data_IF_863220450561
#
_entry.id   IF_863220450561
#
_cell.length_a   1.000
_cell.length_b   1.000
_cell.length_c   1.000
_cell.angle_alpha   90.00
_cell.angle_beta   90.00
_cell.angle_gamma   90.00
#
_symmetry.space_group_name_H-M   'P 1'
#
loop_
_entity.id
_entity.type
_entity.pdbx_description
1 polymer ?
#
# COMPACT_ATOMS: atom_id res chain seq x y z
N UNK A 1 -17.85 13.10 22.44
CA UNK A 1 -17.00 12.35 22.93
C UNK A 1 -16.44 11.30 22.27
N UNK A 2 -17.13 10.97 21.27
CA UNK A 2 -16.23 9.53 20.59
C UNK A 2 -14.91 10.69 19.64
N UNK A 3 -15.19 10.91 19.35
CA UNK A 3 -14.13 11.94 18.65
C UNK A 3 -13.28 12.40 19.48
N UNK A 4 -13.02 12.93 20.57
CA UNK A 4 -12.04 13.00 21.35
C UNK A 4 -11.31 12.11 21.38
N UNK A 5 -12.08 10.76 22.22
CA UNK A 5 -11.23 9.63 22.34
C UNK A 5 -10.65 9.38 20.72
N UNK A 6 -11.10 9.22 19.95
CA UNK A 6 -10.20 8.49 18.65
C UNK A 6 -8.83 9.68 18.42
N UNK A 7 -8.98 10.74 18.45
CA UNK A 7 -8.18 11.82 18.67
C UNK A 7 -6.87 11.51 19.86
N UNK A 8 -7.36 11.09 20.71
CA UNK A 8 -6.43 10.73 21.71
C UNK A 8 -5.84 9.16 21.81
N UNK A 9 -6.24 8.61 21.03
CA UNK A 9 -5.90 7.34 20.48
C UNK A 9 -5.03 7.10 19.28
N UNK A 10 -5.43 8.40 18.62
CA UNK A 10 -4.49 8.63 17.44
C UNK A 10 -3.50 9.23 18.04
N UNK A 11 -3.00 10.29 18.84
CA UNK A 11 -1.97 10.83 19.55
C UNK A 11 -1.20 9.66 19.95
N UNK A 12 -1.28 8.34 20.66
CA UNK A 12 -0.82 7.64 21.21
C UNK A 12 0.52 6.90 20.80
N UNK A 13 0.91 7.32 19.35
CA UNK A 13 1.79 6.81 18.13
C UNK A 13 2.10 7.52 16.99
N UNK A 14 3.40 8.09 17.12
CA UNK A 14 3.97 9.18 15.81
C UNK A 14 5.04 7.88 15.35
N UNK A 15 4.31 7.93 14.06
CA UNK A 15 4.93 7.19 12.71
C UNK A 15 5.68 7.83 11.62
N UNK A 16 7.08 8.26 11.34
CA UNK A 16 7.45 8.75 10.95
C UNK A 16 8.40 8.22 9.82
N UNK A 17 8.16 8.35 8.06
CA UNK A 17 8.48 7.99 7.50
C UNK A 17 9.14 8.15 6.36
N UNK A 18 10.31 7.75 5.74
CA UNK A 18 11.08 8.10 4.97
C UNK A 18 10.88 7.31 4.11
N UNK A 19 10.60 8.28 2.89
CA UNK A 19 9.73 7.58 1.13
C UNK A 19 11.11 7.97 0.63
N UNK A 20 11.24 6.84 -0.57
CA UNK A 20 11.88 6.83 -2.02
C UNK A 20 10.75 7.19 -2.95
N UNK A 21 10.19 7.80 -3.69
CA UNK A 21 9.63 7.87 -4.73
C UNK A 21 10.06 9.22 -5.86
N UNK A 22 10.05 8.29 -6.97
CA UNK A 22 10.66 9.05 -7.72
C UNK A 22 9.51 9.42 -8.85
N UNK A 23 9.70 10.90 -9.54
CA UNK A 23 9.03 11.53 -9.45
C UNK A 23 7.80 12.18 -9.35
N UNK A 24 8.24 12.82 -7.98
CA UNK A 24 7.43 13.75 -6.81
C UNK A 24 6.71 14.19 -7.43
N UNK A 25 5.28 14.52 -8.10
CA UNK A 25 4.82 15.79 -8.10
C UNK A 25 4.49 16.01 -6.53
N UNK A 26 3.99 17.45 -5.77
CA UNK A 26 3.56 17.34 -4.58
C UNK A 26 1.70 17.96 -4.84
N UNK A 27 1.31 16.32 -5.05
CA UNK A 27 0.02 16.67 -5.23
C UNK A 27 -0.73 16.24 -3.95
N UNK A 28 -2.08 16.73 -3.47
CA UNK A 28 -2.59 16.75 -2.47
C UNK A 28 -3.68 15.38 -3.01
N UNK A 29 -4.16 14.36 -2.14
CA UNK A 29 -4.80 13.32 -2.36
C UNK A 29 -6.10 13.48 -3.10
N UNK A 30 -6.28 13.19 -3.85
CA UNK A 30 -7.54 13.54 -4.65
C UNK A 30 -8.80 12.77 -3.93
N UNK A 31 -10.06 13.25 -4.68
CA UNK A 31 -11.30 12.16 -4.31
C UNK A 31 -10.48 10.89 -3.86
N UNK A 32 -11.50 10.34 -2.63
CA UNK A 32 -10.81 8.53 -1.85
C UNK A 32 -11.15 7.52 -3.11
N UNK A 33 -12.15 8.29 -4.21
CA UNK A 33 -12.33 6.76 -5.55
C UNK A 33 -11.16 7.22 -5.97
N UNK A 34 -11.38 7.97 -6.71
CA UNK A 34 -9.97 8.67 -7.74
C UNK A 34 -8.54 7.62 -6.91
N UNK A 35 -8.36 8.32 -6.21
CA UNK A 35 -6.81 8.14 -5.38
C UNK A 35 -7.18 6.16 -4.81
N UNK A 36 -8.40 5.79 -5.17
CA UNK A 36 -8.29 3.86 -5.05
C UNK A 36 -8.28 3.49 -6.45
N UNK A 37 -8.65 4.38 -7.36
CA UNK A 37 -8.02 3.92 -8.47
C UNK A 37 -6.65 3.90 -9.19
N UNK A 38 -5.85 5.51 -8.43
CA UNK A 38 -4.88 5.57 -8.63
C UNK A 38 -4.15 4.07 -8.09
N UNK A 39 -4.33 3.90 -7.23
CA UNK A 39 -3.60 2.96 -6.62
C UNK A 39 -3.38 1.75 -6.47
N UNK A 40 -4.99 1.12 -7.21
CA UNK A 40 -5.02 -0.18 -8.07
C UNK A 40 -4.22 -0.44 -9.48
N UNK A 41 -4.28 0.22 -10.23
CA UNK A 41 -3.41 0.76 -10.89
C UNK A 41 -1.98 0.40 -10.87
N UNK A 42 -1.68 1.50 -9.64
CA UNK A 42 0.20 1.49 -9.33
C UNK A 42 0.32 0.27 -9.04
N UNK A 43 -0.49 -0.45 -8.63
CA UNK A 43 0.08 -1.97 -7.80
C UNK A 43 -0.35 -2.58 -9.01
N UNK A 44 -1.15 -2.33 -9.63
CA UNK A 44 -1.31 -3.89 -11.47
C UNK A 44 -0.13 -3.14 -11.75
N UNK A 45 0.87 -2.19 -12.45
CA UNK A 45 2.23 -1.93 -12.64
C UNK A 45 2.94 -2.09 -12.67
N UNK A 46 3.15 -2.12 -10.94
CA UNK A 46 4.31 -2.82 -9.99
C UNK A 46 4.46 -4.22 -10.01
N UNK A 47 3.31 -5.03 -10.00
CA UNK A 47 3.38 -6.25 -10.04
C UNK A 47 3.34 -7.08 -11.56
N UNK A 48 3.10 -6.35 -12.43
CA UNK A 48 3.38 -6.60 -14.09
C UNK A 48 5.00 -6.85 -13.65
N UNK A 49 5.53 -5.50 -13.85
CA UNK A 49 7.06 -5.46 -13.18
C UNK A 49 7.88 -6.40 -13.04
N UNK A 50 7.50 -7.11 -11.84
CA UNK A 50 7.74 -8.10 -10.85
C UNK A 50 7.18 -9.41 -11.42
N UNK A 51 6.40 -9.60 -12.22
CA UNK A 51 6.20 -10.79 -12.98
C UNK A 51 6.88 -11.27 -14.14
N UNK A 52 7.49 -9.99 -14.97
CA UNK A 52 8.04 -10.10 -16.13
C UNK A 52 9.29 -10.36 -15.63
N UNK A 53 10.13 -10.03 -13.85
CA UNK A 53 10.98 -10.30 -13.56
C UNK A 53 11.48 -11.64 -13.21
N UNK A 54 10.55 -12.53 -13.45
CA UNK A 54 10.04 -14.19 -13.24
C UNK A 54 9.85 -14.55 -14.40
N UNK A 55 9.61 -14.44 -15.58
CA UNK A 55 9.89 -14.67 -17.04
C UNK A 55 8.88 -14.24 -17.78
N UNK A 56 8.73 -13.65 -19.36
CA UNK A 56 7.60 -13.56 -20.02
C UNK A 56 6.76 -14.55 -20.15
N UNK A 57 5.35 -14.02 -20.25
CA UNK A 57 4.38 -14.84 -20.67
C UNK A 57 4.23 -16.03 -21.93
N UNK A 58 4.80 -15.14 -22.82
CA UNK A 58 5.18 -16.13 -24.07
C UNK A 58 6.54 -16.97 -24.26
N UNK A 59 7.73 -16.76 -23.45
CA UNK A 59 9.15 -17.58 -23.29
C UNK A 59 9.38 -17.79 -21.97
N UNK A 60 8.71 -17.70 -21.26
CA UNK A 60 9.26 -18.47 -19.50
C UNK A 60 8.97 -19.65 -19.98
N UNK A 61 10.10 -20.56 -20.60
CA UNK A 61 10.85 -21.88 -19.62
C UNK A 61 10.98 -21.29 -18.11
N UNK A 62 9.72 -21.19 -16.75
CA UNK A 62 9.49 -21.57 -16.03
C UNK A 62 10.39 -22.52 -15.43
N UNK A 63 10.85 -22.21 -14.30
CA UNK A 63 11.51 -23.34 -14.01
C UNK A 63 10.36 -24.61 -13.61
N UNK A 64 10.71 -25.94 -13.88
CA UNK A 64 9.81 -26.60 -13.61
C UNK A 64 9.00 -26.46 -12.90
N UNK A 65 9.36 -26.31 -11.43
CA UNK A 65 8.36 -26.22 -10.09
C UNK A 65 7.16 -25.02 -10.52
N UNK A 66 8.08 -23.83 -10.79
CA UNK A 66 6.82 -22.47 -10.99
C UNK A 66 5.99 -22.75 -12.15
N UNK A 67 6.22 -23.90 -12.84
CA UNK A 67 5.23 -24.44 -14.50
C UNK A 67 4.30 -25.20 -13.17
N UNK A 68 4.18 -26.01 -12.17
CA UNK A 68 3.15 -26.64 -12.04
C UNK A 68 2.27 -25.76 -10.42
N UNK A 69 3.03 -24.33 -10.14
CA UNK A 69 2.44 -23.69 -9.56
C UNK A 69 1.33 -22.81 -10.74
N UNK A 70 1.77 -22.24 -12.01
CA UNK A 70 1.08 -21.96 -13.13
C UNK A 70 0.07 -22.66 -13.26
N UNK A 71 -0.14 -24.24 -13.24
CA UNK A 71 -1.36 -25.09 -13.48
C UNK A 71 -2.13 -25.31 -12.47
N UNK A 72 -1.82 -24.85 -11.34
CA UNK A 72 -3.38 -24.58 -10.46
C UNK A 72 -3.74 -23.27 -9.70
N UNK A 73 -2.65 -22.10 -10.77
CA UNK A 73 -3.19 -20.96 -10.84
C UNK A 73 -3.99 -20.36 -12.23
N UNK A 74 -5.73 -20.08 -12.22
CA UNK A 74 -6.07 -20.12 -13.11
C UNK A 74 -5.69 -18.79 -13.76
N UNK A 75 -4.90 -18.81 -14.94
CA UNK A 75 -3.96 -17.64 -16.09
C UNK A 75 -5.20 -17.07 -16.98
N UNK A 76 -6.10 -18.25 -16.85
CA UNK A 76 -7.16 -17.79 -17.97
C UNK A 76 -8.24 -16.91 -17.98
N UNK A 77 -8.74 -16.38 -16.52
CA UNK A 77 -9.21 -14.75 -15.92
C UNK A 77 -8.21 -13.96 -15.97
N UNK A 78 -7.46 -13.76 -16.85
CA UNK A 78 -6.41 -12.53 -16.51
C UNK A 78 -7.57 -11.23 -16.15
N UNK A 79 -7.35 -10.47 -15.72
CA UNK A 79 -8.20 -9.45 -15.55
C UNK A 79 -7.55 -8.00 -16.17
N UNK A 80 -6.96 -7.91 -16.96
CA UNK A 80 -6.51 -7.42 -17.42
C UNK A 80 -5.41 -7.62 -18.61
N UNK A 81 -5.63 -7.31 -19.49
CA UNK A 81 -5.00 -6.99 -21.21
C UNK A 81 -4.29 -5.93 -21.16
N UNK A 82 -2.78 -5.90 -21.43
CA UNK A 82 -1.79 -4.44 -21.35
C UNK A 82 -2.71 -4.00 -22.88
N UNK A 83 -2.87 -2.68 -22.62
CA UNK A 83 -3.19 -1.72 -23.55
C UNK A 83 -1.77 -1.86 -24.87
N UNK A 84 -2.39 -2.40 -26.29
CA UNK A 84 -1.47 -2.98 -27.34
C UNK A 84 -0.53 -1.73 -27.75
N UNK A 85 -0.53 -0.05 -27.22
CA UNK A 85 0.29 0.41 -27.86
C UNK A 85 0.91 1.61 -25.82
N UNK A 86 2.03 0.65 -25.49
CA UNK A 86 2.66 1.10 -24.95
C UNK A 86 3.78 2.40 -25.01
N UNK A 87 3.27 3.16 -25.79
CA UNK A 87 4.38 4.54 -26.07
C UNK A 87 4.40 5.56 -24.99
N UNK A 88 3.02 5.33 -24.18
CA UNK A 88 2.51 6.71 -23.31
C UNK A 88 1.54 6.08 -22.45
N UNK A 89 1.29 5.70 -21.45
CA UNK A 89 -0.05 5.72 -20.61
C UNK A 89 -0.03 6.92 -20.18
N UNK A 90 -1.35 8.09 -21.15
CA UNK A 90 -1.54 8.50 -20.56
C UNK A 90 -2.15 7.79 -18.60
N UNK A 91 -2.46 8.86 -18.30
CA UNK A 91 -2.43 8.82 -16.78
C UNK A 91 -3.89 8.00 -16.11
N UNK A 92 -4.72 8.10 -17.09
CA UNK A 92 -6.28 7.50 -17.19
C UNK A 92 -6.51 6.88 -18.42
N UNK A 93 -6.84 5.97 -18.30
CA UNK A 93 -7.74 4.69 -18.90
C UNK A 93 -8.74 4.37 -18.03
N UNK A 94 -9.88 5.17 -18.54
CA UNK A 94 -10.98 4.79 -17.66
C UNK A 94 -11.45 3.45 -17.91
N UNK A 95 -11.46 2.74 -19.03
CA UNK A 95 -12.01 1.03 -20.10
C UNK A 95 -11.11 0.27 -19.42
N UNK A 96 -9.81 0.72 -18.52
CA UNK A 96 -8.87 -0.70 -18.23
C UNK A 96 -9.93 -1.97 -17.34
N UNK A 97 -10.87 -1.37 -16.81
CA UNK A 97 -11.76 -2.10 -16.11
C UNK A 97 -13.24 -3.15 -17.00
N UNK A 98 -13.68 -2.42 -18.48
CA UNK A 98 -14.44 -2.58 -18.81
C UNK A 98 -14.88 -3.56 -19.65
N UNK A 99 -13.95 -4.29 -20.30
CA UNK A 99 -13.62 -5.33 -21.55
C UNK A 99 -13.84 -6.48 -20.77
N UNK A 100 -15.16 -7.53 -20.96
CA UNK A 100 -15.63 -8.76 -20.48
C UNK A 100 -14.94 -10.07 -19.91
N UNK A 101 -13.99 -9.36 -18.53
CA UNK A 101 -13.93 -10.37 -17.28
C UNK A 101 -14.94 -11.50 -17.52
N UNK A 102 -14.59 -12.81 -17.66
CA UNK A 102 -15.49 -14.05 -17.24
C UNK A 102 -15.72 -14.17 -15.64
N UNK A 103 -16.74 -13.75 -15.55
CA UNK A 103 -17.05 -14.17 -14.37
C UNK A 103 -17.89 -12.92 -13.39
N UNK A 104 -17.87 -12.21 -14.57
CA UNK A 104 -18.58 -10.64 -13.95
C UNK A 104 -20.35 -10.93 -14.51
N UNK A 105 -21.00 -11.96 -13.57
CA UNK A 105 -22.35 -12.25 -13.60
C UNK A 105 -22.63 -11.12 -12.79
N UNK A 106 -24.05 -10.02 -12.93
CA UNK A 106 -24.29 -9.24 -12.14
C UNK A 106 -24.97 -10.13 -10.96
N UNK A 107 -26.26 -11.06 -11.07
CA UNK A 107 -26.78 -12.02 -10.50
C UNK A 107 -26.13 -12.97 -9.38
N UNK A 108 -24.39 -12.91 -9.21
CA UNK A 108 -24.11 -13.59 -8.64
C UNK A 108 -23.28 -12.89 -7.46
N UNK A 109 -23.54 -11.36 -7.40
CA UNK A 109 -23.02 -10.57 -6.19
C UNK A 109 -21.37 -10.75 -6.53
N UNK A 110 -20.63 -10.16 -8.23
CA UNK A 110 -19.17 -10.59 -8.69
C UNK A 110 -19.14 -8.72 -8.00
N UNK A 111 -18.82 -8.58 -7.29
CA UNK A 111 -18.67 -7.09 -7.20
C UNK A 111 -17.75 -6.77 -5.87
N UNK A 112 -16.47 -7.52 -5.86
CA UNK A 112 -15.48 -7.51 -5.02
C UNK A 112 -14.19 -8.19 -5.39
N UNK A 113 -13.65 -7.80 -6.07
CA UNK A 113 -12.20 -8.58 -6.72
C UNK A 113 -10.81 -7.53 -7.22
N UNK A 114 -11.39 -6.48 -7.32
CA UNK A 114 -9.62 -6.14 -8.11
C UNK A 114 -8.56 -6.24 -6.70
N UNK A 115 -8.90 -5.47 -5.34
CA UNK A 115 -8.24 -5.32 -4.73
C UNK A 115 -7.62 -6.78 -3.80
N UNK A 116 -8.73 -8.03 -3.96
CA UNK A 116 -8.58 -9.59 -3.41
C UNK A 116 -7.64 -9.99 -4.80
N UNK A 117 -7.72 -10.05 -5.60
CA UNK A 117 -6.94 -10.35 -7.17
C UNK A 117 -5.30 -9.29 -6.92
N UNK A 118 -5.56 -8.42 -6.77
CA UNK A 118 -4.21 -7.65 -6.59
C UNK A 118 -3.31 -8.26 -5.50
N UNK A 119 -4.15 -8.29 -3.79
CA UNK A 119 -4.05 -8.92 -2.97
C UNK A 119 -2.97 -10.60 -3.23
N UNK A 120 -3.90 -10.85 -3.97
CA UNK A 120 -3.35 -12.86 -4.65
C UNK A 120 -2.25 -13.17 -5.46
N UNK A 121 -2.38 -12.24 -6.47
CA UNK A 121 -0.84 -11.60 -7.25
C UNK A 121 -0.11 -11.29 -6.18
N UNK A 122 -0.39 -10.18 -5.63
CA UNK A 122 0.89 -10.30 -4.71
C UNK A 122 1.91 -11.18 -3.79
N UNK A 123 0.48 -11.75 -3.06
CA UNK A 123 0.75 -13.10 -2.31
C UNK A 123 1.58 -14.46 -3.29
N UNK A 124 1.24 -14.38 -4.08
CA UNK A 124 1.86 -15.32 -5.18
C UNK A 124 3.85 -15.14 -5.35
N UNK A 125 3.09 -13.77 -5.84
CA UNK A 125 5.16 -13.27 -6.29
C UNK A 125 6.04 -13.09 -4.92
N UNK A 126 5.31 -12.88 -3.53
CA UNK A 126 6.54 -12.85 -2.68
C UNK A 126 6.91 -13.92 -2.52
N UNK A 127 5.80 -15.28 -2.58
CA UNK A 127 5.97 -16.41 -1.80
C UNK A 127 7.10 -17.02 -3.09
N UNK A 128 7.12 -16.72 -4.26
CA UNK A 128 7.59 -17.08 -5.75
C UNK A 128 9.67 -16.37 -5.18
N UNK A 129 9.47 -15.53 -4.62
CA UNK A 129 10.59 -14.74 -4.51
C UNK A 129 10.94 -15.35 -3.18
N UNK A 130 10.50 -15.61 -1.90
CA UNK A 130 10.73 -16.33 -1.12
C UNK A 130 11.99 -17.34 -1.48
N UNK A 131 10.88 -18.40 -1.91
CA UNK A 131 11.11 -19.50 -2.72
C UNK A 131 12.82 -19.54 -3.07
N UNK A 132 12.59 -18.73 -4.02
CA UNK A 132 13.63 -18.82 -5.24
C UNK A 132 15.17 -18.55 -4.00
N UNK A 133 14.94 -17.10 -3.58
CA UNK A 133 16.45 -16.94 -2.44
C UNK A 133 16.08 -17.72 -1.88
N UNK A 134 15.46 -18.72 -0.97
CA UNK A 134 15.71 -19.92 -0.42
C UNK A 134 16.28 -20.85 -1.20
N UNK A 135 16.07 -21.28 -2.37
CA UNK A 135 16.73 -22.19 -3.28
C UNK A 135 17.66 -21.70 -3.36
N UNK A 136 18.30 -20.48 -3.98
CA UNK A 136 19.19 -20.08 -3.95
C UNK A 136 20.49 -19.97 -2.88
N UNK A 137 20.37 -20.44 -1.95
CA UNK A 137 21.04 -20.33 -0.72
C UNK A 137 21.28 -21.68 -0.28
N UNK A 138 20.91 -22.75 -0.88
CA UNK A 138 21.37 -24.13 -0.68
C UNK A 138 22.56 -24.77 -1.24
N UNK A 139 23.00 -25.51 -0.04
CA UNK A 139 24.60 -26.04 -1.12
C UNK A 139 23.78 -26.99 -2.10
N UNK A 140 24.70 -26.70 -3.35
CA UNK A 140 24.94 -27.50 -4.40
C UNK A 140 23.53 -27.19 -5.20
N UNK A 141 23.17 -25.87 -4.90
CA UNK A 141 22.46 -24.69 -5.74
C UNK A 141 22.31 -25.01 -7.27
N UNK A 142 21.90 -25.03 -7.88
CA UNK A 142 22.07 -25.05 -9.30
C UNK A 142 22.19 -23.41 -10.16
N UNK A 143 22.95 -23.67 -11.64
CA UNK A 143 23.76 -22.43 -11.22
C UNK A 143 21.91 -21.53 -11.96
N UNK A 144 21.13 -22.46 -13.03
CA UNK A 144 20.04 -21.71 -13.00
C UNK A 144 19.05 -21.17 -12.33
N UNK A 145 19.39 -21.39 -10.93
CA UNK A 145 18.47 -20.87 -9.63
C UNK A 145 19.15 -19.56 -8.74
N UNK A 146 20.59 -20.09 -9.18
CA UNK A 146 21.42 -19.01 -8.26
C UNK A 146 21.56 -17.52 -9.38
N UNK A 147 21.03 -17.90 -10.64
CA UNK A 147 20.78 -16.80 -12.07
C UNK A 147 19.45 -16.32 -11.71
N UNK A 148 18.54 -16.64 -11.22
CA UNK A 148 17.15 -16.98 -10.87
C UNK A 148 17.24 -15.62 -9.58
N UNK A 149 17.85 -15.98 -8.58
CA UNK A 149 17.87 -15.30 -7.26
C UNK A 149 18.58 -14.40 -7.70
N UNK A 150 19.41 -13.83 -8.70
CA UNK A 150 20.53 -12.65 -9.05
C UNK A 150 19.52 -12.01 -9.86
N UNK A 151 18.39 -11.72 -10.12
CA UNK A 151 17.39 -10.78 -11.22
C UNK A 151 16.38 -10.38 -9.96
N UNK A 152 16.04 -11.17 -8.65
CA UNK A 152 15.11 -10.56 -8.15
C UNK A 152 15.44 -9.30 -7.30
N UNK A 153 14.38 -7.68 -7.58
CA UNK A 153 14.51 -7.06 -6.68
C UNK A 153 14.62 -7.13 -5.70
N UNK A 154 15.64 -6.86 -4.90
CA UNK A 154 15.42 -6.87 -2.93
C UNK A 154 14.80 -5.83 -2.55
N UNK A 155 14.08 -4.99 -2.93
CA UNK A 155 13.54 -3.98 -2.82
C UNK A 155 11.57 -4.25 -2.54
N UNK A 156 11.59 -5.24 -3.71
CA UNK A 156 10.11 -5.80 -3.95
C UNK A 156 9.76 -6.49 -2.94
N UNK A 157 9.89 -7.37 -2.16
CA UNK A 157 9.70 -7.89 -0.83
C UNK A 157 8.51 -7.46 -0.15
N UNK A 158 9.32 -6.07 0.91
CA UNK A 158 8.35 -5.25 1.48
C UNK A 158 6.96 -4.41 0.98
N UNK A 159 7.67 -3.79 -0.55
CA UNK A 159 6.17 -3.62 -1.33
C UNK A 159 5.23 -4.51 -1.57
N UNK A 160 5.68 -5.77 -2.05
CA UNK A 160 4.59 -7.07 -1.80
C UNK A 160 3.61 -6.78 -0.70
N UNK A 161 4.50 -7.00 0.55
CA UNK A 161 3.92 -7.12 1.79
C UNK A 161 2.54 -5.89 2.00
N UNK A 162 3.07 -5.32 1.88
CA UNK A 162 2.10 -3.81 1.83
C UNK A 162 1.16 -3.88 0.92
N UNK A 163 1.30 -3.92 -0.44
CA UNK A 163 0.10 -4.44 -1.23
C UNK A 163 -1.13 -5.64 -0.92
N UNK A 164 -0.39 -6.44 -0.15
CA UNK A 164 -1.46 -7.36 0.61
C UNK A 164 -2.23 -6.89 1.43
N UNK A 165 -1.49 -5.81 2.13
CA UNK A 165 -2.07 -5.64 3.86
C UNK A 165 -3.15 -4.35 3.20
N UNK A 166 -2.40 -3.39 2.23
CA UNK A 166 -3.65 -2.18 1.99
C UNK A 166 -4.53 -2.62 1.31
N UNK A 167 -4.43 -3.81 0.46
CA UNK A 167 -5.95 -4.60 -0.29
C UNK A 167 -6.66 -4.69 0.93
N UNK A 168 -6.01 -6.16 1.85
CA UNK A 168 -6.75 -6.29 2.76
C UNK A 168 -7.37 -4.88 3.63
N UNK A 169 -6.80 -4.26 3.33
CA UNK A 169 -7.27 -2.81 4.93
C UNK A 169 -8.71 -1.91 4.00
N UNK A 170 -8.31 -1.82 2.62
CA UNK A 170 -9.16 -1.57 1.34
C UNK A 170 -10.27 -1.87 1.54
N UNK A 171 -9.81 -3.63 1.44
CA UNK A 171 -11.28 -4.12 1.42
C UNK A 171 -12.18 -4.23 2.44
N UNK A 172 -11.85 -4.08 3.72
CA UNK A 172 -12.23 -4.50 5.23
C UNK A 172 -13.24 -2.87 4.99
N UNK A 173 -12.40 -1.34 4.01
CA UNK A 173 -12.73 -0.42 4.25
C UNK A 173 -14.15 -0.41 3.21
N UNK A 174 -14.57 -0.76 1.69
CA UNK A 174 -15.26 -1.00 0.70
C UNK A 174 -16.45 -2.20 2.06
N UNK A 175 -15.73 -3.62 2.39
CA UNK A 175 -17.23 -4.11 2.67
C UNK A 175 -17.80 -3.66 4.00
N UNK A 176 -17.38 -2.75 4.51
CA UNK A 176 -18.13 -1.91 5.90
C UNK A 176 -19.11 -1.21 5.78
N UNK A 177 -18.95 -0.82 4.41
CA UNK A 177 -19.77 0.18 3.94
C UNK A 177 -20.97 -0.41 2.97
N UNK A 178 -20.85 -1.30 2.30
CA UNK A 178 -21.45 -2.27 1.29
C UNK A 178 -21.39 -1.67 0.00
N UNK A 179 -20.07 -1.10 -0.01
CA UNK A 179 -19.42 -0.48 -1.04
C UNK A 179 -19.17 -1.56 -2.52
N UNK A 180 -19.03 -1.56 -3.44
CA UNK A 180 -18.79 -2.50 -4.66
C UNK A 180 -17.54 -2.33 -5.75
N UNK A 181 -16.15 -2.48 -5.23
CA UNK A 181 -14.90 -2.08 -5.58
C UNK A 181 -15.44 -2.09 -7.54
N UNK A 182 -16.40 -3.02 -8.26
CA UNK A 182 -16.54 -3.00 -9.56
C UNK A 182 -17.48 -1.79 -10.23
N UNK A 183 -18.56 -1.38 -9.58
CA UNK A 183 -19.25 -0.08 -9.79
C UNK A 183 -18.52 0.96 -9.69
N UNK A 184 -17.71 1.05 -9.04
CA UNK A 184 -17.14 1.98 -8.25
C UNK A 184 -15.98 2.69 -9.58
N UNK A 185 -15.37 1.58 -10.69
CA UNK A 185 -14.43 1.85 -11.50
C UNK A 185 -14.86 2.06 -12.69
N UNK A 186 -16.68 1.93 -13.07
CA UNK A 186 -17.02 1.86 -13.99
C UNK A 186 -17.80 3.31 -14.68
N UNK A 187 -17.55 4.39 -13.98
CA UNK A 187 -18.44 5.84 -14.32
C UNK A 187 -19.47 6.37 -13.36
N UNK A 188 -18.40 7.06 -12.68
CA UNK A 188 -19.39 7.66 -11.21
C UNK A 188 -19.78 9.08 -11.62
N UNK A 189 -20.91 9.20 -10.96
CA UNK A 189 -21.46 10.85 -10.79
C UNK A 189 -20.87 10.68 -9.40
N UNK A 190 -20.48 11.70 -9.49
CA UNK A 190 -19.43 13.08 -8.45
C UNK A 190 -19.87 12.70 -7.25
N UNK A 191 -21.47 12.33 -6.61
CA UNK A 191 -21.36 12.60 -5.44
C UNK A 191 -21.00 10.80 -5.08
N UNK A 192 -21.07 10.14 -5.79
CA UNK A 192 -20.31 8.59 -5.50
C UNK A 192 -19.02 9.09 -5.47
N UNK A 193 -18.15 9.03 -5.76
CA UNK A 193 -16.28 9.73 -6.33
C UNK A 193 -16.68 10.48 -4.64
N UNK A 194 -17.18 10.96 -3.88
CA UNK A 194 -17.04 11.79 -2.72
C UNK A 194 -16.95 10.84 -1.78
N UNK A 195 -17.48 9.77 -1.76
CA UNK A 195 -17.85 8.40 -0.81
C UNK A 195 -18.22 9.39 0.19
N UNK A 196 -19.20 9.67 0.13
CA UNK A 196 -19.91 10.26 1.47
C UNK A 196 -20.18 9.38 2.48
N UNK A 197 -19.80 8.15 2.79
CA UNK A 197 -20.57 7.29 4.13
C UNK A 197 -19.03 7.28 4.79
N UNK A 198 -17.92 8.05 3.93
CA UNK A 198 -16.57 7.32 4.87
C UNK A 198 -16.44 7.98 5.98
N UNK A 199 -16.11 7.05 7.56
CA UNK A 199 -15.31 7.96 8.06
C UNK A 199 -14.21 8.34 8.05
N UNK A 200 -13.87 9.26 8.78
CA UNK A 200 -12.38 10.18 8.87
C UNK A 200 -11.63 8.99 9.25
N UNK A 201 -11.65 7.84 10.21
CA UNK A 201 -10.55 6.95 9.81
C UNK A 201 -10.40 5.87 8.95
N UNK A 202 -11.63 5.58 7.89
CA UNK A 202 -11.33 4.95 6.52
C UNK A 202 -10.74 5.95 5.28
N UNK A 203 -11.22 7.74 5.49
CA UNK A 203 -9.90 8.23 4.44
C UNK A 203 -8.58 8.36 5.03
N UNK A 204 -8.48 8.20 6.37
CA UNK A 204 -7.02 8.06 6.70
C UNK A 204 -6.18 6.62 6.04
N UNK A 205 -6.91 5.73 6.07
CA UNK A 205 -6.47 4.31 5.97
C UNK A 205 -6.44 4.45 3.61
N UNK A 206 -7.33 5.34 3.12
CA UNK A 206 -7.23 5.66 1.62
C UNK A 206 -6.13 6.16 1.68
N UNK A 207 -5.77 7.28 2.43
CA UNK A 207 -4.42 7.73 2.19
C UNK A 207 -3.45 7.56 3.02
N UNK A 208 -3.10 6.86 3.50
CA UNK A 208 -2.21 6.20 4.20
C UNK A 208 -1.82 5.18 2.75
N UNK A 209 -2.52 4.27 2.17
CA UNK A 209 -2.21 3.27 0.78
C UNK A 209 -1.96 4.33 -0.32
N UNK A 210 -2.83 5.11 -0.35
CA UNK A 210 -2.57 6.04 -1.33
C UNK A 210 -0.75 6.81 -1.66
N UNK A 211 -0.30 7.51 -0.26
CA UNK A 211 0.71 7.95 -0.22
C UNK A 211 1.88 7.62 0.47
N UNK A 212 1.89 5.92 0.37
CA UNK A 212 2.91 4.96 0.63
C UNK A 212 2.12 3.51 -0.40
N UNK A 213 1.91 3.48 -1.88
CA UNK A 213 1.70 2.23 -2.20
C UNK A 213 2.40 1.51 -2.80
N UNK A 214 3.40 1.75 -3.49
CA UNK A 214 4.08 0.91 -4.56
C UNK A 214 5.73 1.54 -3.67
N UNK A 215 5.85 2.80 -3.27
CA UNK A 215 7.18 3.60 -2.88
C UNK A 215 8.25 2.82 -1.86
N UNK A 216 9.27 3.06 -1.83
CA UNK A 216 10.39 1.89 -1.02
C UNK A 216 10.45 3.14 0.41
N UNK A 217 9.69 2.49 1.50
CA UNK A 217 10.27 3.52 2.82
C UNK A 217 11.72 2.39 3.22
N UNK A 218 12.73 3.86 3.17
CA UNK A 218 13.85 3.18 3.38
C UNK A 218 14.38 3.85 4.87
N UNK A 219 13.31 4.61 5.89
CA UNK A 219 13.43 4.18 7.35
C UNK A 219 12.31 5.03 7.26
N UNK A 220 11.87 4.25 8.98
CA UNK A 220 10.74 4.58 10.07
C UNK A 220 11.35 4.32 11.19
N UNK A 221 10.20 5.70 12.20
CA UNK A 221 10.69 6.27 13.38
C UNK A 221 9.49 5.97 13.55
N UNK A 222 9.00 4.89 15.20
CA UNK A 222 8.02 5.11 15.49
C UNK A 222 7.72 5.34 17.20
N UNK A 223 7.51 6.66 17.38
CA UNK A 223 7.22 6.74 19.07
C UNK A 223 6.37 6.94 19.54
N UNK A 224 6.67 5.68 20.72
CA UNK A 224 5.24 5.41 21.58
C UNK A 224 5.29 6.21 22.85
N UNK A 225 3.91 6.48 23.59
CA UNK A 225 3.83 6.81 24.48
C UNK A 225 4.35 6.69 25.84
N UNK A 226 5.00 5.12 25.59
CA UNK A 226 5.91 4.96 27.31
C UNK A 226 7.10 5.67 27.11
N UNK A 227 7.46 6.35 25.59
CA UNK A 227 8.92 6.98 25.67
C UNK A 227 9.88 6.55 24.73
N UNK A 228 9.90 5.15 24.24
CA UNK A 228 10.36 3.97 23.17
C UNK A 228 9.78 5.06 22.23
N UNK A 229 11.65 4.70 21.27
CA UNK A 229 11.96 5.56 19.93
C UNK A 229 12.48 4.46 19.51
N UNK A 230 11.72 3.72 18.49
CA UNK A 230 12.16 2.38 17.15
C UNK A 230 12.01 3.20 15.86
N UNK A 231 13.07 3.02 15.96
CA UNK A 231 13.91 3.71 14.00
C UNK A 231 14.39 2.60 13.56
N UNK A 232 13.53 1.59 12.43
CA UNK A 232 13.96 0.84 11.52
C UNK A 232 14.49 1.29 10.22
N UNK A 233 15.91 0.80 9.60
CA UNK A 233 16.58 1.27 8.37
C UNK A 233 16.18 0.00 7.33
N UNK A 234 16.15 0.30 6.31
CA UNK A 234 16.02 -0.53 5.23
C UNK A 234 17.55 -1.58 5.14
N UNK A 235 17.63 -2.91 5.13
CA UNK A 235 18.72 -3.55 5.47
C UNK A 235 19.53 -2.83 4.22
N UNK A 236 20.93 -2.94 4.14
CA UNK A 236 21.84 -2.58 3.34
C UNK A 236 21.79 -0.75 2.53
N UNK A 237 20.98 -0.21 3.82
CA UNK A 237 21.25 1.27 3.27
C UNK A 237 21.76 2.17 4.77
N UNK A 238 22.28 1.29 5.42
CA UNK A 238 23.24 2.21 6.39
C UNK A 238 24.69 2.19 5.97
N UNK A 239 25.15 2.86 4.88
CA UNK A 239 26.00 3.30 4.28
C UNK A 239 26.45 4.56 4.11
N UNK A 240 27.81 4.47 3.95
CA UNK A 240 28.27 6.18 3.63
C UNK A 240 27.62 6.83 2.37
N UNK A 241 27.18 6.16 2.06
CA UNK A 241 26.63 7.51 0.82
C UNK A 241 24.88 7.54 0.89
N UNK A 242 24.35 6.77 2.58
CA UNK A 242 22.91 7.16 2.73
C UNK A 242 23.04 8.60 3.84
N UNK A 243 24.33 8.95 4.31
CA UNK A 243 24.00 9.61 5.26
C UNK A 243 23.34 10.85 4.97
N UNK A 244 23.39 11.40 4.05
CA UNK A 244 22.29 12.17 3.58
C UNK A 244 20.62 12.01 4.00
N UNK A 245 20.52 10.89 3.64
CA UNK A 245 19.14 10.66 4.17
C UNK A 245 18.95 10.51 5.25
N UNK A 246 19.67 9.60 5.91
CA UNK A 246 19.70 9.68 7.48
C UNK A 246 19.47 10.74 8.23
N UNK A 247 20.28 11.35 7.36
CA UNK A 247 20.41 13.56 8.07
C UNK A 247 18.79 13.99 8.22
N UNK A 248 18.49 14.17 6.73
CA UNK A 248 16.49 14.11 6.47
C UNK A 248 15.90 13.50 7.33
N UNK A 249 16.26 12.38 7.85
CA UNK A 249 15.18 11.39 8.58
C UNK A 249 15.21 12.09 9.88
N UNK A 250 16.23 12.23 10.41
CA UNK A 250 16.29 12.85 11.52
C UNK A 250 15.90 14.09 11.99
N UNK A 251 16.40 14.65 11.09
CA UNK A 251 15.47 16.39 10.98
C UNK A 251 13.79 16.13 11.12
N UNK A 252 13.14 15.22 10.11
CA UNK A 252 11.99 15.26 10.12
C UNK A 252 11.35 14.71 11.22
N UNK A 253 12.10 13.78 12.11
CA UNK A 253 11.82 12.98 13.64
C UNK A 253 11.97 14.43 14.53
N UNK A 254 12.71 15.36 14.48
CA UNK A 254 12.76 16.44 15.58
C UNK A 254 12.07 17.20 15.35
N UNK A 255 11.63 17.34 13.90
CA UNK A 255 10.20 18.59 13.41
C UNK A 255 9.03 17.86 13.75
N UNK A 256 9.18 16.76 14.06
CA UNK A 256 7.16 15.77 13.74
C UNK A 256 7.31 15.69 15.55
N UNK A 257 8.21 15.43 16.20
CA UNK A 257 8.06 15.37 17.45
C UNK A 257 8.07 16.31 18.33
N UNK A 258 8.82 17.62 17.82
CA UNK A 258 8.19 19.09 18.31
C UNK A 258 7.06 19.71 17.83
N UNK A 259 6.39 18.67 16.72
CA UNK A 259 4.45 19.41 16.39
C UNK A 259 4.06 19.04 17.32
N UNK A 260 4.12 17.17 17.30
CA UNK A 260 3.75 16.21 18.22
C UNK A 260 3.24 16.61 19.66
N UNK A 261 4.38 16.75 20.27
CA UNK A 261 4.56 17.70 21.70
C UNK A 261 3.57 18.96 21.66
N UNK A 262 3.53 19.84 21.01
CA UNK A 262 2.95 21.07 20.51
C UNK A 262 1.31 20.63 20.60
N UNK A 263 0.62 19.53 20.04
CA UNK A 263 -0.46 18.88 19.72
C UNK A 263 -0.64 18.74 21.14
N UNK A 264 -0.12 17.52 22.05
CA UNK A 264 -0.61 16.91 23.30
C UNK A 264 -0.85 18.37 24.19
N UNK A 265 0.75 19.34 24.39
CA UNK A 265 0.39 20.51 24.72
C UNK A 265 -1.52 21.24 24.31
N UNK A 266 -1.41 21.59 23.50
CA UNK A 266 -2.52 22.24 23.56
C UNK A 266 -3.94 21.53 23.85
N UNK A 267 -3.68 20.05 23.94
CA UNK A 267 -5.28 19.30 24.05
C UNK A 267 -5.33 19.21 25.28
N UNK A 268 -4.14 18.88 26.24
CA UNK A 268 -3.58 19.28 27.89
C UNK A 268 -4.40 20.66 28.22
N UNK A 269 -4.10 21.48 27.27
CA UNK A 269 -4.88 22.92 27.83
C UNK A 269 -6.38 23.11 27.60
N UNK A 270 -6.72 22.51 26.67
CA UNK A 270 -7.96 22.26 26.44
C UNK A 270 -8.91 21.49 27.21
N UNK A 271 -8.99 20.25 27.90
CA UNK A 271 -8.84 19.50 29.03
C UNK A 271 -8.83 19.97 29.94
N UNK A 272 -7.69 20.39 30.66
CA UNK A 272 -7.77 21.40 31.77
C UNK A 272 -8.37 22.33 31.98
N UNK A 273 -8.81 23.50 31.17
CA UNK A 273 -10.14 24.30 30.75
C UNK A 273 -11.18 24.02 31.42
N UNK A 274 -11.55 22.56 30.85
CA UNK A 274 -12.81 22.13 30.27
C UNK A 274 -12.49 21.64 31.42
N UNK A 275 -12.12 20.82 32.38
CA UNK A 275 -12.49 20.52 34.03
C UNK A 275 -12.75 21.41 35.07
N UNK A 276 -11.83 22.23 34.95
CA UNK A 276 -11.95 23.78 35.58
C UNK A 276 -13.40 24.26 35.36
N UNK A 277 -13.74 24.33 34.28
CA UNK A 277 -15.40 25.44 33.76
C UNK A 277 -16.54 24.31 34.97
N UNK A 278 -15.95 22.97 34.74
CA UNK A 278 -17.14 21.49 35.03
C UNK A 278 -17.18 22.04 36.58
N UNK A 279 -15.97 21.73 37.26
CA UNK A 279 -15.08 21.89 38.66
C UNK A 279 -15.96 23.35 39.47
N UNK A 280 -15.62 24.05 38.82
CA UNK A 280 -15.61 25.70 39.29
C UNK A 280 -17.21 26.23 39.17
N UNK A 281 -18.18 25.59 38.22
CA UNK A 281 -19.59 25.88 38.49
C UNK A 281 -20.43 24.64 39.71
N UNK A 282 -19.75 24.39 40.52
CA UNK A 282 -20.04 23.59 41.75
C UNK A 282 -19.92 24.44 43.19
N UNK A 283 -19.75 25.69 43.11
CA UNK A 283 -19.23 26.86 44.05
C UNK A 283 -20.11 27.83 44.61
#
# INVERSE_FOLDING_TARGET
MSQFVDLARNLLALEINTVLKTGISAEKMPLAGDALIDLAQEYYVFLCEQLDSFGSRETATLALWAGRISETFHWGLAPFAPPSDAAQPDRYDPFFFSRDLPGNDPARGTTLKVFDDLREVASWLREMTDRTLDAARQPGAGADVVSAAATIDPDAPPILMRIQRNSDQINDVLRRRGLDTVSYLRGMDEEVRRMPALKTADVVTIRKAWDVGTELVVMQSTIQIDGDVVTRLLKGRDNAGSSVMIGVHKDAVDVSFRYWSFLIDALGRFAGKAVNTLVGDTG
#
